data_IF_761228339228
#
_entry.id   IF_761228339228
#
_cell.length_a   1.000
_cell.length_b   1.000
_cell.length_c   1.000
_cell.angle_alpha   90.00
_cell.angle_beta   90.00
_cell.angle_gamma   90.00
#
_symmetry.space_group_name_H-M   'P 1'
#
loop_
_entity.id
_entity.type
_entity.pdbx_description
1 polymer ?
#
# COMPACT_ATOMS: atom_id res chain seq x y z
N UNK A 1 -28.44 13.26 -0.18
CA UNK A 1 -28.78 14.54 0.97
C UNK A 1 -28.05 14.43 2.05
N UNK A 2 -27.44 13.46 2.40
CA UNK A 2 -25.93 13.76 3.77
C UNK A 2 -24.88 14.50 3.15
N UNK A 3 -24.83 14.18 1.47
CA UNK A 3 -23.50 15.20 1.27
C UNK A 3 -23.68 16.77 1.81
N UNK A 4 -24.65 16.96 1.11
CA UNK A 4 -25.06 18.60 1.65
C UNK A 4 -24.79 18.97 3.05
N UNK A 5 -24.68 18.48 3.99
CA UNK A 5 -24.33 18.73 5.10
C UNK A 5 -23.35 18.50 5.97
N UNK A 6 -22.03 18.10 5.06
CA UNK A 6 -20.96 17.81 5.23
C UNK A 6 -20.40 19.23 4.29
N UNK A 7 -20.93 19.94 3.84
CA UNK A 7 -20.36 21.12 2.79
C UNK A 7 -20.32 22.06 3.94
N UNK A 8 -21.12 22.56 5.06
CA UNK A 8 -20.53 23.11 6.43
C UNK A 8 -19.69 22.97 7.49
N UNK A 9 -19.10 21.91 7.19
CA UNK A 9 -17.71 21.76 7.86
C UNK A 9 -16.51 22.20 6.95
N UNK A 10 -15.77 22.87 6.86
CA UNK A 10 -15.03 23.47 6.39
C UNK A 10 -13.62 22.20 6.59
N UNK A 11 -13.73 21.26 6.32
CA UNK A 11 -12.79 20.52 6.11
C UNK A 11 -11.59 20.44 4.83
N UNK A 12 -10.49 20.89 5.20
CA UNK A 12 -9.16 21.60 4.41
C UNK A 12 -9.35 19.77 4.13
N UNK A 13 -9.01 19.88 2.65
CA UNK A 13 -8.49 18.68 1.48
C UNK A 13 -7.57 17.89 1.94
N UNK A 14 -6.87 18.40 2.92
CA UNK A 14 -5.11 18.31 3.88
C UNK A 14 -5.38 16.97 4.73
N UNK A 15 -6.67 17.58 6.19
CA UNK A 15 -7.46 17.13 6.64
C UNK A 15 -8.23 15.60 6.64
N UNK A 16 -8.81 15.76 5.40
CA UNK A 16 -9.63 14.50 4.96
C UNK A 16 -8.63 13.49 4.51
N UNK A 17 -7.17 13.90 3.87
CA UNK A 17 -6.11 13.06 3.32
C UNK A 17 -5.70 12.58 4.81
N UNK A 18 -5.37 13.42 5.54
CA UNK A 18 -4.23 12.83 6.52
C UNK A 18 -5.51 12.02 7.51
N UNK A 19 -6.37 11.96 7.78
CA UNK A 19 -7.25 11.24 7.89
C UNK A 19 -7.42 9.76 7.45
N UNK A 20 -8.02 9.87 6.48
CA UNK A 20 -7.36 8.59 5.68
C UNK A 20 -6.32 7.54 5.56
N UNK A 21 -5.38 8.85 4.95
CA UNK A 21 -3.82 8.03 5.95
C UNK A 21 -3.92 7.20 7.34
N UNK A 22 -3.75 7.75 8.00
CA UNK A 22 -3.99 7.55 9.13
C UNK A 22 -5.01 6.47 9.57
N UNK A 23 -6.48 6.16 9.45
CA UNK A 23 -7.33 5.21 9.55
C UNK A 23 -6.71 3.77 8.67
N UNK A 24 -6.37 4.07 7.28
CA UNK A 24 -5.63 3.08 7.05
C UNK A 24 -4.37 2.76 7.46
N UNK A 25 -3.63 3.33 8.16
CA UNK A 25 -2.07 2.99 8.63
C UNK A 25 -2.87 2.08 9.89
N UNK A 26 -3.66 2.29 10.70
CA UNK A 26 -4.11 1.75 11.80
C UNK A 26 -5.04 0.07 11.66
N UNK A 27 -5.76 0.56 10.36
CA UNK A 27 -6.26 -0.92 9.64
C UNK A 27 -5.25 -1.84 9.37
N UNK A 28 -3.90 -1.35 8.74
CA UNK A 28 -2.96 -2.04 8.06
C UNK A 28 -2.32 -2.64 9.33
N UNK A 29 -2.22 -1.80 10.18
CA UNK A 29 -1.14 -2.67 11.37
C UNK A 29 -1.95 -3.63 12.03
N UNK A 30 -3.55 -3.37 12.30
CA UNK A 30 -4.19 -4.23 12.74
C UNK A 30 -4.44 -5.54 12.17
N UNK A 31 -4.39 -5.77 10.85
CA UNK A 31 -4.35 -6.47 9.87
C UNK A 31 -2.86 -7.56 9.87
N UNK A 32 -2.07 -6.59 9.99
CA UNK A 32 -0.51 -6.96 9.85
C UNK A 32 -0.55 -8.66 11.95
N UNK A 33 -1.02 -7.54 12.81
CA UNK A 33 -0.80 -7.93 13.79
C UNK A 33 -1.82 -9.24 14.22
N UNK A 34 -2.77 -9.48 13.28
CA UNK A 34 -3.96 -9.91 13.21
C UNK A 34 -3.05 -11.64 12.28
N UNK A 35 -2.53 -11.30 11.18
CA UNK A 35 -2.05 -12.57 10.53
C UNK A 35 -0.78 -12.94 10.71
N UNK A 36 -0.13 -11.99 11.87
CA UNK A 36 1.31 -11.98 12.43
C UNK A 36 1.02 -13.24 13.58
N UNK A 37 -0.13 -13.32 14.65
CA UNK A 37 -0.14 -13.64 15.59
C UNK A 37 -0.99 -15.54 15.04
N UNK A 38 -1.81 -15.05 14.09
CA UNK A 38 -2.57 -16.10 13.52
C UNK A 38 -1.02 -17.08 13.01
N UNK A 39 -0.01 -16.60 11.93
CA UNK A 39 0.80 -16.97 11.85
C UNK A 39 2.10 -17.88 12.85
N UNK A 40 1.74 -17.47 13.95
CA UNK A 40 2.78 -17.61 15.36
C UNK A 40 2.25 -19.11 16.00
N UNK A 41 0.76 -18.84 15.92
CA UNK A 41 -0.08 -19.94 16.50
C UNK A 41 -0.24 -21.19 15.59
N UNK A 42 0.19 -20.89 14.40
CA UNK A 42 -0.90 -22.13 13.27
C UNK A 42 0.42 -22.76 12.47
N UNK A 43 1.67 -22.30 12.44
CA UNK A 43 2.66 -22.38 11.68
C UNK A 43 4.18 -22.02 12.55
N UNK A 44 3.90 -21.91 13.99
CA UNK A 44 5.59 -22.11 14.60
C UNK A 44 6.52 -21.40 13.78
N UNK A 45 6.09 -19.73 13.18
CA UNK A 45 6.79 -19.12 13.04
C UNK A 45 7.77 -18.43 13.18
N UNK A 46 9.17 -18.32 13.16
CA UNK A 46 10.28 -17.89 14.03
C UNK A 46 10.20 -16.05 13.35
N UNK A 47 9.35 -15.34 12.82
CA UNK A 47 9.36 -14.39 12.65
C UNK A 47 9.39 -13.76 13.59
N UNK A 48 9.89 -12.16 13.19
CA UNK A 48 10.29 -11.07 14.41
C UNK A 48 9.60 -9.50 14.28
N UNK A 49 8.85 -8.96 14.96
CA UNK A 49 8.36 -7.59 14.15
C UNK A 49 9.53 -6.97 15.01
N UNK A 50 10.59 -6.11 14.19
CA UNK A 50 11.29 -5.43 13.90
C UNK A 50 11.27 -3.73 14.02
N UNK A 51 11.57 -3.06 14.58
CA UNK A 51 11.13 -1.08 14.11
C UNK A 51 10.78 -0.94 12.76
N UNK A 52 11.83 -1.77 11.65
CA UNK A 52 11.63 -1.36 10.09
C UNK A 52 10.70 -2.19 9.79
N UNK A 53 10.04 -3.27 10.12
CA UNK A 53 9.02 -3.56 9.93
C UNK A 53 7.52 -2.66 10.02
N UNK A 54 7.48 -2.28 10.81
CA UNK A 54 6.33 -0.87 11.55
C UNK A 54 6.48 0.01 10.36
N UNK A 55 7.98 0.80 10.38
CA UNK A 55 8.14 1.68 9.21
C UNK A 55 7.41 1.35 7.81
N UNK A 56 7.99 0.33 7.19
CA UNK A 56 8.11 -0.44 5.85
C UNK A 56 6.17 -0.18 6.26
N UNK A 57 5.39 -0.90 6.86
CA UNK A 57 3.73 -0.79 7.45
C UNK A 57 3.24 0.64 6.99
N UNK A 58 4.04 1.68 7.51
CA UNK A 58 3.32 3.13 7.35
C UNK A 58 3.39 3.13 5.87
N UNK A 59 5.07 3.30 5.92
CA UNK A 59 5.06 3.84 4.25
C UNK A 59 4.91 2.87 3.06
N UNK A 60 4.20 2.07 3.25
CA UNK A 60 2.79 0.74 2.17
C UNK A 60 1.64 1.66 2.28
N UNK A 61 1.46 2.13 3.38
CA UNK A 61 0.46 2.40 3.74
C UNK A 61 0.07 3.80 3.01
N UNK A 62 0.76 4.97 3.21
CA UNK A 62 1.39 5.68 2.39
C UNK A 62 0.98 5.78 0.80
N UNK A 63 1.78 4.78 0.29
CA UNK A 63 2.04 4.03 -1.20
C UNK A 63 0.67 3.64 -1.60
N UNK A 64 -0.20 3.01 -0.75
CA UNK A 64 -1.02 2.56 -1.60
C UNK A 64 -2.59 3.36 -1.33
N UNK A 65 -2.47 4.35 -0.06
CA UNK A 65 -3.81 5.36 -0.50
C UNK A 65 -3.03 6.49 -1.37
N UNK A 66 -2.19 6.75 -1.25
CA UNK A 66 -1.76 8.09 -2.58
C UNK A 66 -2.00 7.34 -4.07
N UNK A 67 -2.13 6.08 -4.37
CA UNK A 67 -1.98 5.55 -5.48
C UNK A 67 -3.66 5.22 -5.80
N UNK A 68 -4.61 4.37 -4.67
CA UNK A 68 -5.57 5.04 -4.19
C UNK A 68 -6.71 6.34 -5.13
N UNK A 69 -5.88 7.33 -4.30
CA UNK A 69 -5.89 8.97 -4.82
C UNK A 69 -5.76 9.26 -6.17
N UNK A 70 -4.60 8.79 -6.56
CA UNK A 70 -4.71 8.87 -7.94
C UNK A 70 -5.64 7.82 -8.97
N UNK A 71 -5.91 7.20 -8.36
CA UNK A 71 -7.49 6.31 -9.21
C UNK A 71 -8.57 7.09 -9.02
N UNK A 72 -8.63 7.43 -7.68
CA UNK A 72 -9.95 8.31 -7.31
C UNK A 72 -10.28 9.78 -8.41
N UNK A 73 -9.20 10.14 -9.34
CA UNK A 73 -8.62 11.35 -9.49
C UNK A 73 -9.37 10.94 -11.02
N UNK A 74 -8.89 9.69 -11.68
CA UNK A 74 -9.22 9.44 -12.96
C UNK A 74 -10.56 9.07 -13.08
N UNK A 75 -10.94 8.38 -12.21
CA UNK A 75 -12.31 7.37 -12.06
C UNK A 75 -13.42 8.32 -11.39
N UNK A 76 -14.69 9.26 -12.24
CA UNK A 76 -15.00 9.71 -11.29
C UNK A 76 -15.85 9.56 -10.81
N UNK A 77 -16.83 8.21 -11.03
CA UNK A 77 -17.69 7.52 -10.15
C UNK A 77 -17.35 6.49 -9.04
N UNK A 78 -17.36 6.42 -8.07
CA UNK A 78 -16.78 5.31 -6.85
C UNK A 78 -16.99 4.22 -6.72
N UNK A 79 -18.12 3.89 -7.52
CA UNK A 79 -18.40 2.19 -7.70
C UNK A 79 -17.57 1.67 -8.77
N UNK A 80 -17.20 2.86 -10.00
CA UNK A 80 -16.15 2.84 -10.73
C UNK A 80 -14.68 2.47 -10.44
N UNK A 81 -14.55 3.45 -9.44
CA UNK A 81 -12.95 3.50 -8.63
C UNK A 81 -12.57 2.19 -8.10
N UNK A 82 -13.55 2.10 -7.28
CA UNK A 82 -13.45 0.47 -6.61
C UNK A 82 -13.24 -0.47 -7.07
N UNK A 83 -14.16 -1.10 -8.78
CA UNK A 83 -14.06 -1.78 -9.30
C UNK A 83 -12.75 -1.87 -10.20
N UNK A 84 -12.06 -0.74 -10.32
CA UNK A 84 -10.93 -0.85 -11.08
C UNK A 84 -9.91 -0.77 -10.07
N UNK A 85 -10.15 -0.85 -9.08
CA UNK A 85 -8.88 -0.71 -7.87
C UNK A 85 -9.04 -2.20 -8.32
N UNK A 86 -9.91 -2.97 -7.60
CA UNK A 86 -10.25 -4.69 -7.49
C UNK A 86 -9.78 -4.98 -8.96
N UNK A 87 -9.83 -4.78 -10.12
CA UNK A 87 -9.17 -5.41 -11.66
C UNK A 87 -7.85 -5.41 -11.12
N UNK A 88 -7.15 -4.45 -10.99
CA UNK A 88 -5.63 -3.65 -10.74
C UNK A 88 -5.30 -4.74 -9.49
N UNK A 89 -5.95 -4.51 -8.38
CA UNK A 89 -5.01 -5.14 -7.12
C UNK A 89 -5.09 -6.56 -7.02
N UNK A 90 -5.91 -7.28 -7.47
CA UNK A 90 -6.30 -9.00 -7.77
C UNK A 90 -4.97 -9.23 -8.95
N UNK A 91 -4.74 -9.15 -9.96
CA UNK A 91 -3.23 -9.54 -10.41
C UNK A 91 -2.15 -8.93 -9.97
N UNK A 92 -2.22 -7.90 -9.48
CA UNK A 92 -0.78 -7.14 -9.05
C UNK A 92 -0.81 -8.29 -7.32
N UNK A 93 -1.60 -8.53 -6.52
CA UNK A 93 -0.99 -9.66 -6.00
C UNK A 93 -0.59 -10.86 -5.90
N UNK A 94 -0.97 -11.77 -7.17
CA UNK A 94 -0.15 -12.58 -7.80
C UNK A 94 1.25 -12.36 -8.68
N UNK A 95 1.43 -11.47 -9.29
CA UNK A 95 2.65 -10.74 -10.10
C UNK A 95 3.60 -10.29 -8.95
N UNK A 96 3.28 -9.83 -7.57
CA UNK A 96 3.75 -9.37 -6.96
C UNK A 96 4.83 -10.18 -5.69
N UNK A 97 4.34 -11.52 -6.03
CA UNK A 97 5.15 -12.60 -5.75
C UNK A 97 4.85 -12.92 -3.55
N UNK A 98 3.14 -12.34 -3.38
CA UNK A 98 2.95 -12.47 -2.25
C UNK A 98 2.53 -14.03 -2.03
N UNK A 99 2.23 -14.79 -3.17
CA UNK A 99 1.28 -16.12 -2.95
C UNK A 99 2.68 -17.31 -3.46
N UNK A 100 3.35 -16.65 -3.95
CA UNK A 100 4.78 -17.55 -4.64
C UNK A 100 6.14 -16.84 -4.38
N UNK A 101 7.07 -17.83 -4.57
CA UNK A 101 8.92 -17.77 -4.70
C UNK A 101 8.86 -17.39 -6.21
N UNK A 102 9.25 -15.88 -5.99
CA UNK A 102 9.02 -15.72 -7.23
C UNK A 102 10.37 -15.51 -8.04
N UNK A 103 11.92 -15.66 -7.37
CA UNK A 103 12.68 -16.14 -7.58
C UNK A 103 13.16 -17.69 -8.32
N UNK A 104 12.04 -18.89 -8.06
CA UNK A 104 11.49 -19.29 -8.68
C UNK A 104 10.89 -19.54 -10.32
N UNK A 105 10.44 -18.36 -10.27
CA UNK A 105 9.32 -17.88 -11.53
C UNK A 105 10.44 -18.16 -12.75
N UNK A 106 10.01 -17.62 -13.95
CA UNK A 106 9.92 -17.63 -14.98
C UNK A 106 10.64 -16.31 -15.39
N UNK A 107 11.65 -15.66 -16.27
CA UNK A 107 12.42 -14.45 -16.21
C UNK A 107 11.49 -13.42 -16.51
N UNK A 108 10.30 -13.85 -17.45
CA UNK A 108 9.50 -12.63 -17.63
C UNK A 108 8.16 -11.92 -16.75
N UNK A 109 7.89 -13.05 -16.10
CA UNK A 109 7.51 -12.75 -14.31
C UNK A 109 8.20 -11.86 -13.14
N UNK A 110 9.31 -12.30 -13.15
CA UNK A 110 10.83 -11.47 -12.55
C UNK A 110 10.61 -10.43 -12.63
N UNK A 111 10.52 -9.70 -14.43
CA UNK A 111 10.26 -8.29 -14.82
C UNK A 111 9.29 -8.05 -14.72
N UNK A 112 8.01 -8.64 -14.89
CA UNK A 112 6.84 -7.47 -14.56
C UNK A 112 6.50 -7.48 -13.45
N UNK A 113 7.00 -8.29 -12.37
CA UNK A 113 6.77 -7.79 -10.84
C UNK A 113 7.68 -6.78 -10.37
N UNK A 114 8.79 -6.34 -10.83
CA UNK A 114 9.74 -5.36 -10.31
C UNK A 114 8.85 -4.08 -10.80
N UNK A 115 7.86 -3.83 -11.82
CA UNK A 115 6.85 -2.88 -12.22
C UNK A 115 5.82 -2.80 -11.24
N UNK A 116 5.81 -3.71 -10.18
CA UNK A 116 4.63 -3.60 -9.31
C UNK A 116 4.83 -3.04 -7.81
N UNK A 117 4.28 -2.11 -7.61
CA UNK A 117 4.95 -1.42 -5.81
C UNK A 117 4.66 -2.43 -5.06
N UNK A 118 3.49 -3.23 -4.59
CA UNK A 118 3.13 -4.02 -3.91
C UNK A 118 5.02 -5.23 -3.79
N UNK A 119 5.55 -5.58 -4.86
CA UNK A 119 6.76 -6.26 -4.59
C UNK A 119 7.58 -5.79 -3.84
N UNK A 120 8.09 -4.47 -3.45
CA UNK A 120 8.81 -3.77 -3.53
C UNK A 120 8.89 -3.64 -1.45
N UNK A 121 7.37 -3.76 -1.19
CA UNK A 121 6.46 -3.61 0.42
C UNK A 121 6.55 -5.53 0.54
N UNK A 122 6.75 -6.18 -0.11
CA UNK A 122 6.53 -7.73 -0.11
C UNK A 122 8.02 -8.23 0.60
N UNK A 123 8.71 -7.63 -0.56
CA UNK A 123 10.13 -8.18 0.11
C UNK A 123 11.07 -7.23 1.09
N UNK A 124 10.32 -5.91 1.14
CA UNK A 124 10.87 -5.60 2.45
C UNK A 124 10.80 -6.16 3.75
N UNK A 125 9.73 -6.16 3.90
CA UNK A 125 8.86 -7.08 4.99
C UNK A 125 9.77 -8.74 5.12
N UNK A 126 9.33 -9.32 4.22
CA UNK A 126 10.18 -10.41 4.07
C UNK A 126 11.88 -10.49 4.88
N UNK A 127 12.33 -9.55 4.29
CA UNK A 127 14.01 -9.09 4.47
C UNK A 127 14.24 -8.74 5.80
N UNK A 128 13.10 -7.88 6.61
CA UNK A 128 13.28 -7.65 7.71
C UNK A 128 12.87 -8.63 8.83
N UNK A 129 11.82 -9.43 8.43
CA UNK A 129 10.83 -9.99 9.71
C UNK A 129 11.35 -11.35 9.41
N UNK A 130 11.78 -11.67 8.08
CA UNK A 130 12.31 -13.63 8.14
C UNK A 130 13.77 -13.83 7.77
N UNK A 131 14.81 -13.07 7.23
CA UNK A 131 16.28 -13.14 7.06
C UNK A 131 16.80 -12.09 7.93
N UNK A 132 16.00 -11.14 8.29
CA UNK A 132 17.04 -10.21 9.29
C UNK A 132 17.98 -9.45 7.88
N UNK A 133 17.52 -9.31 7.13
CA UNK A 133 18.41 -8.41 5.88
C UNK A 133 18.24 -7.26 5.94
N UNK A 134 18.72 -6.32 7.17
CA UNK A 134 17.76 -5.28 7.53
C UNK A 134 18.46 -4.00 6.16
N UNK A 135 19.89 -4.33 5.71
CA UNK A 135 20.44 -3.37 4.35
C UNK A 135 19.05 -3.52 3.11
N UNK A 136 19.10 -4.94 2.96
CA UNK A 136 17.60 -5.04 1.59
C UNK A 136 16.49 -3.97 2.20
N UNK A 137 15.84 -4.58 3.62
CA UNK A 137 14.88 -4.02 3.69
C UNK A 137 15.17 -2.56 3.51
N UNK A 138 16.12 -1.76 4.25
CA UNK A 138 16.10 -0.24 3.63
C UNK A 138 15.65 -0.24 2.27
N UNK A 139 16.50 -0.36 1.47
CA UNK A 139 16.36 -0.41 0.21
C UNK A 139 15.68 -0.59 -0.67
N UNK A 140 14.60 -1.25 -0.03
CA UNK A 140 12.95 -1.65 -0.12
C UNK A 140 11.94 -0.51 0.27
N UNK A 141 12.62 0.00 1.71
CA UNK A 141 11.89 1.12 2.04
C UNK A 141 11.99 2.31 1.59
N UNK A 142 13.15 2.60 1.23
CA UNK A 142 13.57 3.73 -0.09
C UNK A 142 12.37 3.85 -1.16
N UNK A 143 12.29 2.83 -2.02
CA UNK A 143 11.75 2.60 -2.92
C UNK A 143 10.04 2.42 -2.87
N UNK A 144 9.45 2.30 -1.70
CA UNK A 144 8.49 2.32 -1.60
C UNK A 144 8.11 3.71 -1.18
N UNK A 145 8.84 4.30 -0.33
CA UNK A 145 8.74 5.70 -0.01
C UNK A 145 8.75 6.61 -0.92
N UNK A 146 9.94 6.74 -2.15
CA UNK A 146 9.93 7.43 -3.51
C UNK A 146 8.41 6.66 -4.14
N UNK A 147 8.10 5.81 -4.26
CA UNK A 147 6.51 5.49 -5.13
C UNK A 147 5.51 6.08 -4.93
N UNK A 148 5.48 5.92 -3.33
CA UNK A 148 4.35 6.86 -2.41
C UNK A 148 4.39 8.20 -2.61
N UNK A 149 5.72 9.35 -2.74
CA UNK A 149 5.78 10.43 -2.99
C UNK A 149 5.30 10.64 -4.34
N UNK A 150 5.82 9.63 -5.22
CA UNK A 150 5.52 9.69 -6.64
C UNK A 150 3.71 10.03 -6.91
N UNK A 151 3.34 8.76 -6.77
CA UNK A 151 1.98 8.80 -6.61
C UNK A 151 0.91 9.58 -6.12
N UNK A 152 1.22 10.39 -4.83
CA UNK A 152 0.98 11.59 -4.16
C UNK A 152 0.79 13.22 -5.17
N UNK A 153 2.60 13.28 -4.99
CA UNK A 153 2.46 14.31 -6.18
C UNK A 153 1.82 14.23 -7.51
N UNK A 154 1.62 12.99 -8.04
CA UNK A 154 0.87 12.58 -9.83
C UNK A 154 -0.02 13.10 -9.33
N UNK A 155 -1.45 12.28 -8.28
CA UNK A 155 -2.26 12.95 -7.64
C UNK A 155 -2.42 13.76 -7.07
N UNK A 156 -1.92 14.74 -6.76
CA UNK A 156 -2.11 16.01 -6.17
C UNK A 156 -1.96 17.31 -7.56
N UNK A 157 -1.32 16.52 -8.06
CA UNK A 157 -0.71 17.53 -9.48
C UNK A 157 -2.06 17.57 -10.71
N UNK A 158 -2.55 16.28 -10.58
CA UNK A 158 -4.43 15.69 -11.46
C UNK A 158 -5.01 16.33 -10.69
N UNK A 159 -5.45 16.31 -9.12
CA UNK A 159 -6.51 16.82 -8.65
C UNK A 159 -6.73 18.05 -8.90
N UNK A 160 -7.65 18.48 -10.52
CA UNK A 160 -7.69 20.11 -10.65
C UNK A 160 -9.43 19.85 -9.86
N UNK A 161 -9.39 21.42 -9.32
CA UNK A 161 -10.56 22.17 -7.96
C UNK A 161 -11.88 21.79 -8.41
N UNK A 162 -12.03 21.31 -9.88
CA UNK A 162 -13.24 21.98 -10.39
C UNK A 162 -14.89 20.58 -10.17
N UNK A 163 -14.51 19.86 -9.85
CA UNK A 163 -15.51 18.66 -9.32
C UNK A 163 -15.35 17.71 -7.93
N UNK A 164 -15.18 18.48 -7.15
CA UNK A 164 -15.37 18.15 -5.61
C UNK A 164 -17.08 18.96 -5.31
#
# INVERSE_FOLDING_TARGET
>A
RYFKLLATTTLKKSEWLASKFIFNSIMLMGSLLVTFAVAMAAFDLEAVLTPLSLILVVAGAFMFTSLGMLLGVVVKDPESAAAVSNVIGFPMMFLSGSFWDLSASPLYLQVISKAMPLTYLNDGLRDTMVFGNEASALVNLLIVAVLGLVFFVLASRWMSWKQA
#
